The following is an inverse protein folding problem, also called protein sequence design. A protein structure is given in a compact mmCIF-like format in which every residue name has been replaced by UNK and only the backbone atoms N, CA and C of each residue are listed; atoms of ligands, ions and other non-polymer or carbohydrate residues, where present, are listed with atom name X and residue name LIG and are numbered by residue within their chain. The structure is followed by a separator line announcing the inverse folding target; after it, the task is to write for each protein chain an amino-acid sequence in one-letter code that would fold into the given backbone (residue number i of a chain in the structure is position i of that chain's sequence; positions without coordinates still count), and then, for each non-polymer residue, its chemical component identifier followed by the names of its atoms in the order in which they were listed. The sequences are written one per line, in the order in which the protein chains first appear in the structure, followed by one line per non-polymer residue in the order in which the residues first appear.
data_IF_882740268517
#
_entry.id   IF_882740268517
#
_cell.length_a   1.000
_cell.length_b   1.000
_cell.length_c   1.000
_cell.angle_alpha   90.00
_cell.angle_beta   90.00
_cell.angle_gamma   90.00
#
_symmetry.space_group_name_H-M   'P 1'
#
loop_
_entity.id
_entity.type
_entity.pdbx_description
1 polymer ?
#
# COMPACT_ATOMS: atom_id res chain seq x y z
N UNK A 1 42.49 36.91 65.40
CA UNK A 1 42.95 37.17 64.15
C UNK A 1 42.93 36.24 62.84
N UNK A 2 44.58 35.81 62.77
CA UNK A 2 45.26 35.08 62.17
C UNK A 2 44.77 33.68 61.76
N UNK A 3 44.57 32.71 63.03
CA UNK A 3 43.64 31.71 63.06
C UNK A 3 42.79 30.66 62.14
N UNK A 4 41.66 31.80 62.19
CA UNK A 4 39.92 32.15 61.62
C UNK A 4 40.30 32.21 60.14
N UNK A 5 40.93 33.20 59.99
CA UNK A 5 41.55 33.52 58.39
C UNK A 5 42.26 32.20 57.43
N UNK A 6 42.69 31.75 58.19
CA UNK A 6 43.40 30.60 57.44
C UNK A 6 42.65 29.57 57.87
N UNK A 7 41.66 29.49 59.05
CA UNK A 7 41.15 28.26 58.67
C UNK A 7 39.64 28.05 57.61
N UNK A 8 39.65 29.77 57.09
CA UNK A 8 38.58 29.97 55.97
C UNK A 8 39.24 29.69 54.79
N UNK A 9 40.35 30.17 55.03
CA UNK A 9 40.93 29.34 53.32
C UNK A 9 41.26 28.34 53.10
N UNK A 10 41.71 27.20 54.05
CA UNK A 10 41.46 25.74 54.08
C UNK A 10 40.32 25.36 53.32
N UNK A 11 39.08 25.75 54.51
CA UNK A 11 37.79 25.64 53.68
C UNK A 11 37.22 25.93 52.08
N UNK A 12 38.31 26.85 51.55
CA UNK A 12 37.56 27.09 50.42
C UNK A 12 38.17 26.50 49.58
N UNK A 13 39.40 26.10 49.60
CA UNK A 13 40.48 25.06 48.92
C UNK A 13 39.53 23.85 48.55
N UNK A 14 39.42 23.26 49.98
CA UNK A 14 38.41 21.90 50.10
C UNK A 14 37.20 21.64 48.93
N UNK A 15 36.52 22.91 49.03
CA UNK A 15 35.11 23.04 48.29
C UNK A 15 35.69 22.95 46.49
N UNK A 16 36.58 23.88 46.37
CA UNK A 16 37.25 24.21 44.66
C UNK A 16 37.61 22.57 44.53
N UNK A 17 38.17 22.05 45.27
CA UNK A 17 39.36 20.71 45.07
C UNK A 17 37.77 19.84 44.51
N UNK A 18 36.63 19.55 45.43
CA UNK A 18 35.78 18.85 44.85
C UNK A 18 34.71 19.06 43.88
N UNK A 19 34.20 20.36 43.64
CA UNK A 19 33.99 20.66 42.51
C UNK A 19 34.71 20.43 40.93
N UNK A 20 35.91 20.11 40.95
CA UNK A 20 36.53 19.50 39.72
C UNK A 20 36.87 18.28 39.37
N UNK A 21 36.57 17.73 40.64
CA UNK A 21 36.41 16.06 40.74
C UNK A 21 35.30 15.69 39.96
N UNK A 22 34.20 16.32 40.06
CA UNK A 22 32.50 16.08 39.59
C UNK A 22 32.70 16.61 37.88
N UNK A 23 33.64 16.58 37.21
CA UNK A 23 33.47 16.66 35.64
C UNK A 23 33.54 15.96 34.71
N UNK A 24 34.44 14.59 35.51
CA UNK A 24 35.10 13.59 34.67
C UNK A 24 33.94 11.81 35.09
N UNK A 25 32.59 12.24 33.85
CA UNK A 25 31.89 10.94 33.59
C UNK A 25 31.25 11.30 32.18
N UNK A 26 32.66 10.34 31.52
CA UNK A 26 31.59 9.80 30.28
C UNK A 26 31.01 8.82 30.18
N UNK A 27 29.26 9.18 29.72
CA UNK A 27 28.35 8.15 29.22
C UNK A 27 27.64 8.28 28.27
N UNK A 28 28.42 8.21 26.99
CA UNK A 28 26.80 8.20 25.71
C UNK A 28 26.73 6.89 25.45
N UNK A 29 25.27 6.45 25.84
CA UNK A 29 24.81 5.24 25.19
C UNK A 29 23.59 5.96 24.58
N UNK A 30 23.59 5.29 22.71
CA UNK A 30 22.59 6.21 22.32
C UNK A 30 21.82 5.01 21.81
N UNK A 31 20.35 4.90 21.83
CA UNK A 31 19.28 4.58 21.74
C UNK A 31 18.40 5.21 20.01
N UNK A 32 18.37 4.47 19.32
CA UNK A 32 17.91 5.60 18.03
C UNK A 32 16.59 5.41 18.11
N UNK A 33 15.97 6.79 17.94
CA UNK A 33 14.54 7.27 17.63
C UNK A 33 14.08 7.47 15.79
N UNK A 34 13.03 6.76 15.74
CA UNK A 34 12.88 6.86 13.97
C UNK A 34 12.11 7.52 13.73
N UNK A 35 12.23 8.13 12.48
CA UNK A 35 11.77 8.83 11.73
C UNK A 35 10.89 8.04 9.76
N UNK A 36 9.73 7.45 9.62
CA UNK A 36 9.54 7.20 8.86
C UNK A 36 10.42 8.02 7.20
N UNK A 37 10.96 7.51 6.63
CA UNK A 37 10.91 7.84 4.53
C UNK A 37 10.18 7.25 4.06
N UNK A 38 9.37 7.87 3.59
CA UNK A 38 8.03 7.12 2.18
C UNK A 38 8.74 6.50 1.06
N UNK A 39 8.77 5.22 0.61
CA UNK A 39 9.42 4.99 -0.53
C UNK A 39 8.17 4.84 -1.72
N UNK A 40 7.79 5.55 -2.11
CA UNK A 40 6.46 5.44 -3.21
C UNK A 40 7.16 3.99 -4.02
N UNK A 41 6.35 2.88 -4.12
CA UNK A 41 6.53 1.95 -5.29
C UNK A 41 5.45 2.19 -6.37
N UNK A 42 5.97 2.64 -7.64
CA UNK A 42 5.22 2.91 -8.40
C UNK A 42 4.91 1.23 -9.02
N UNK A 43 3.54 0.90 -8.57
CA UNK A 43 2.98 -0.45 -9.42
C UNK A 43 1.98 0.08 -10.35
N UNK A 44 2.71 -0.75 -11.74
CA UNK A 44 1.73 -0.34 -12.70
C UNK A 44 0.92 -1.47 -12.70
N UNK A 45 -0.16 -0.67 -12.54
CA UNK A 45 -1.83 -1.30 -13.31
C UNK A 45 -1.18 -2.29 -14.63
N UNK A 46 -1.25 -3.02 -14.76
CA UNK A 46 -1.35 -3.80 -15.85
C UNK A 46 -2.82 -4.22 -16.34
N UNK A 47 -3.47 -3.67 -16.83
CA UNK A 47 -4.60 -4.32 -17.49
C UNK A 47 -4.45 -5.42 -18.25
N UNK A 48 -4.79 -6.45 -18.15
CA UNK A 48 -4.42 -7.37 -18.92
C UNK A 48 -6.05 -7.68 -19.21
N UNK A 49 -6.19 -6.82 -20.73
CA UNK A 49 -7.13 -6.86 -21.67
C UNK A 49 -7.35 -8.05 -22.45
N UNK A 50 -7.86 -9.50 -22.20
CA UNK A 50 -7.87 -10.78 -22.95
C UNK A 50 -9.05 -10.22 -23.85
N UNK A 51 -8.64 -10.41 -25.48
CA UNK A 51 -9.68 -10.41 -26.29
C UNK A 51 -9.43 -11.74 -26.49
N UNK A 52 -10.86 -12.41 -26.52
CA UNK A 52 -11.45 -14.00 -27.11
C UNK A 52 -12.22 -13.75 -28.07
N UNK A 53 -11.67 -13.36 -29.59
CA UNK A 53 -12.35 -13.81 -30.70
C UNK A 53 -13.29 -15.46 -31.46
N UNK A 54 -14.31 -15.20 -31.42
CA UNK A 54 -14.85 -16.62 -31.90
C UNK A 54 -15.13 -16.43 -33.07
N UNK A 55 -14.72 -17.31 -33.71
CA UNK A 55 -14.63 -17.57 -35.49
C UNK A 55 -16.17 -18.22 -36.19
N UNK A 56 -16.52 -17.23 -37.42
CA UNK A 56 -17.85 -17.59 -37.83
C UNK A 56 -18.09 -19.28 -37.79
N UNK A 57 -19.22 -19.38 -37.70
CA UNK A 57 -19.98 -20.80 -37.52
C UNK A 57 -20.66 -21.09 -38.71
N UNK A 58 -20.45 -21.92 -40.14
CA UNK A 58 -21.19 -21.77 -40.95
C UNK A 58 -21.49 -23.48 -41.20
N UNK A 59 -23.15 -23.50 -40.87
CA UNK A 59 -23.77 -25.19 -40.99
C UNK A 59 -24.34 -25.24 -42.32
N UNK A 60 -24.35 -26.23 -43.12
CA UNK A 60 -24.80 -26.80 -44.21
C UNK A 60 -25.93 -28.41 -43.64
N UNK A 61 -26.98 -28.06 -43.92
CA UNK A 61 -28.13 -29.59 -43.75
C UNK A 61 -28.45 -29.49 -44.88
N UNK A 62 -28.70 -30.92 -45.15
CA UNK A 62 -28.97 -31.40 -46.81
C UNK A 62 -30.37 -32.24 -45.88
N UNK A 63 -31.19 -32.08 -46.80
CA UNK A 63 -32.73 -33.07 -45.99
C UNK A 63 -33.05 -33.34 -47.74
N UNK A 64 -33.15 -35.03 -47.76
CA UNK A 64 -33.34 -35.27 -49.18
C UNK A 64 -35.20 -35.54 -49.13
N UNK A 65 -35.72 -35.60 -50.46
CA UNK A 65 -37.01 -35.39 -50.64
C UNK A 65 -37.10 -36.44 -51.22
N UNK A 66 -37.83 -37.61 -50.85
CA UNK A 66 -38.26 -38.63 -50.90
C UNK A 66 -39.46 -38.41 -51.92
N UNK A 67 -39.21 -39.17 -53.10
CA UNK A 67 -40.38 -38.85 -54.59
C UNK A 67 -41.46 -39.99 -54.10
N UNK A 68 -42.55 -39.70 -54.52
CA UNK A 68 -43.74 -40.52 -54.50
C UNK A 68 -43.55 -42.01 -55.89
N UNK A 69 -43.93 -42.78 -54.87
CA UNK A 69 -43.37 -44.26 -56.02
C UNK A 69 -44.61 -45.54 -55.87
N UNK A 70 -45.65 -45.26 -56.28
CA UNK A 70 -46.98 -45.77 -56.07
C UNK A 70 -47.07 -46.82 -57.22
N UNK A 71 -46.41 -46.81 -58.07
CA UNK A 71 -46.41 -47.66 -59.22
C UNK A 71 -47.61 -46.86 -60.46
N UNK A 72 -48.28 -45.78 -59.98
CA UNK A 72 -49.07 -45.11 -61.05
C UNK A 72 -48.05 -44.02 -61.79
N UNK A 73 -47.67 -44.06 -62.49
CA UNK A 73 -46.63 -43.18 -63.18
C UNK A 73 -47.49 -41.81 -63.14
N UNK A 74 -48.77 -41.73 -63.83
CA UNK A 74 -49.36 -40.17 -63.74
C UNK A 74 -49.84 -39.65 -62.47
N UNK A 75 -49.92 -40.77 -61.12
CA UNK A 75 -50.42 -39.95 -60.08
C UNK A 75 -48.59 -39.67 -59.30
N UNK A 76 -47.67 -40.31 -59.30
CA UNK A 76 -46.58 -40.08 -58.83
C UNK A 76 -46.13 -38.98 -59.74
N UNK A 77 -46.08 -38.74 -60.72
CA UNK A 77 -45.77 -37.23 -61.84
C UNK A 77 -46.49 -36.17 -60.99
N UNK A 78 -47.76 -36.17 -60.55
CA UNK A 78 -48.67 -35.17 -60.28
C UNK A 78 -47.89 -34.74 -58.80
N UNK A 79 -47.93 -35.91 -57.73
CA UNK A 79 -47.76 -35.39 -56.69
C UNK A 79 -46.04 -35.05 -56.47
N UNK A 80 -45.00 -35.63 -57.39
CA UNK A 80 -43.88 -35.15 -57.45
C UNK A 80 -43.25 -34.04 -58.00
N UNK A 81 -44.30 -33.22 -58.78
CA UNK A 81 -44.38 -32.04 -59.50
C UNK A 81 -45.06 -30.78 -58.52
N UNK A 82 -45.97 -31.34 -57.78
CA UNK A 82 -46.92 -30.40 -56.98
C UNK A 82 -45.90 -30.58 -55.60
N UNK A 83 -45.29 -31.54 -55.28
CA UNK A 83 -43.97 -31.41 -53.87
C UNK A 83 -42.74 -30.81 -54.40
N UNK A 84 -42.20 -30.39 -55.91
CA UNK A 84 -41.47 -29.27 -56.04
C UNK A 84 -42.24 -28.06 -56.61
N UNK A 85 -43.61 -27.63 -56.88
CA UNK A 85 -43.42 -27.14 -56.67
C UNK A 85 -43.87 -25.83 -55.26
N UNK A 86 -44.41 -26.66 -54.22
CA UNK A 86 -44.23 -26.06 -53.32
C UNK A 86 -42.83 -26.18 -52.22
N UNK A 87 -42.34 -26.65 -52.63
CA UNK A 87 -40.55 -26.84 -52.18
C UNK A 87 -40.12 -25.18 -52.33
N UNK A 88 -40.13 -25.31 -53.84
CA UNK A 88 -39.67 -23.69 -54.46
C UNK A 88 -40.21 -22.92 -53.96
N UNK A 89 -41.54 -22.31 -53.52
CA UNK A 89 -42.08 -21.53 -52.71
C UNK A 89 -41.44 -21.57 -51.74
N UNK A 90 -41.39 -21.98 -50.67
CA UNK A 90 -40.27 -22.01 -49.57
C UNK A 90 -38.90 -21.50 -49.53
N UNK A 91 -38.25 -21.51 -50.85
CA UNK A 91 -37.35 -20.80 -51.35
C UNK A 91 -36.72 -19.43 -50.03
N UNK A 92 -36.07 -19.53 -48.96
CA UNK A 92 -35.74 -18.30 -48.23
C UNK A 92 -34.77 -17.88 -47.81
N UNK A 93 -34.79 -16.46 -47.79
CA UNK A 93 -33.12 -15.63 -47.50
C UNK A 93 -32.85 -14.96 -46.20
N UNK A 94 -32.62 -15.32 -45.56
CA UNK A 94 -32.08 -13.84 -44.56
C UNK A 94 -31.13 -13.52 -44.06
N UNK A 95 -30.98 -12.01 -44.14
CA UNK A 95 -29.70 -11.78 -43.33
C UNK A 95 -30.12 -10.79 -42.61
N UNK A 96 -28.83 -10.55 -41.28
CA UNK A 96 -29.01 -9.87 -39.97
C UNK A 96 -27.75 -9.63 -39.92
N UNK A 97 -26.82 -8.58 -40.59
CA UNK A 97 -25.56 -8.09 -40.17
C UNK A 97 -24.90 -9.53 -40.27
N UNK A 98 -23.86 -10.14 -39.72
CA UNK A 98 -23.12 -10.94 -40.21
C UNK A 98 -23.56 -11.80 -40.07
N UNK A 99 -24.81 -12.37 -39.58
CA UNK A 99 -25.76 -13.86 -39.72
C UNK A 99 -26.63 -14.11 -40.93
N UNK A 100 -26.58 -15.27 -41.38
CA UNK A 100 -27.59 -15.56 -43.06
C UNK A 100 -28.49 -16.77 -42.20
N UNK A 101 -29.32 -16.90 -43.01
CA UNK A 101 -30.25 -18.12 -42.63
C UNK A 101 -30.78 -18.43 -44.15
N UNK A 102 -30.38 -19.12 -45.40
CA UNK A 102 -30.88 -19.37 -46.43
C UNK A 102 -31.52 -20.89 -46.43
N UNK A 103 -32.74 -21.61 -46.92
CA UNK A 103 -33.68 -22.23 -47.52
C UNK A 103 -33.43 -22.52 -48.74
N UNK A 104 -33.15 -23.21 -49.57
CA UNK A 104 -33.05 -23.37 -51.13
C UNK A 104 -33.10 -25.22 -51.43
N UNK A 105 -34.28 -25.52 -52.18
CA UNK A 105 -34.58 -26.12 -52.63
C UNK A 105 -34.11 -26.48 -54.01
N UNK A 106 -33.14 -27.60 -54.00
CA UNK A 106 -32.36 -28.20 -55.58
C UNK A 106 -33.35 -29.20 -56.05
N UNK A 107 -34.61 -29.40 -57.12
CA UNK A 107 -34.95 -30.20 -57.77
C UNK A 107 -34.79 -31.15 -58.67
N UNK A 108 -33.02 -31.15 -58.75
CA UNK A 108 -32.57 -32.09 -59.85
C UNK A 108 -31.81 -32.94 -58.51
N UNK A 109 -31.65 -32.63 -57.58
CA UNK A 109 -31.15 -33.54 -56.61
C UNK A 109 -32.12 -33.99 -55.41
N UNK A 110 -33.23 -33.48 -55.68
CA UNK A 110 -34.46 -33.68 -54.69
C UNK A 110 -33.66 -33.49 -53.52
N UNK A 111 -33.51 -31.97 -52.95
CA UNK A 111 -32.81 -31.99 -51.75
C UNK A 111 -33.24 -30.67 -51.08
N UNK A 112 -33.80 -30.59 -50.22
CA UNK A 112 -33.95 -29.05 -49.34
C UNK A 112 -32.06 -28.71 -48.94
N UNK A 113 -31.49 -27.65 -48.78
CA UNK A 113 -30.57 -27.46 -48.36
C UNK A 113 -30.70 -26.27 -47.60
N UNK A 114 -30.61 -26.69 -46.19
CA UNK A 114 -30.20 -25.24 -44.92
C UNK A 114 -29.29 -24.66 -44.55
N UNK A 115 -28.45 -24.00 -45.29
CA UNK A 115 -27.83 -23.36 -44.97
C UNK A 115 -27.02 -22.02 -43.83
N UNK A 116 -26.83 -22.14 -42.98
CA UNK A 116 -26.66 -21.12 -41.80
C UNK A 116 -25.62 -20.83 -41.82
N UNK A 117 -25.03 -18.95 -41.14
CA UNK A 117 -23.96 -18.46 -40.87
C UNK A 117 -23.96 -17.41 -39.72
N UNK A 118 -23.38 -18.15 -38.71
CA UNK A 118 -23.21 -17.40 -37.40
C UNK A 118 -22.24 -16.54 -37.75
N UNK A 119 -22.20 -15.23 -37.47
CA UNK A 119 -21.47 -14.17 -37.22
C UNK A 119 -20.13 -14.42 -36.35
N UNK A 120 -19.16 -13.69 -36.60
CA UNK A 120 -17.94 -13.54 -35.67
C UNK A 120 -18.09 -12.62 -34.22
N UNK A 121 -18.34 -13.32 -33.01
CA UNK A 121 -18.57 -12.77 -31.92
C UNK A 121 -16.77 -12.10 -30.88
N UNK A 122 -16.78 -11.45 -30.18
CA UNK A 122 -15.78 -10.88 -29.75
C UNK A 122 -16.19 -11.05 -27.99
N UNK A 123 -15.51 -11.38 -26.97
CA UNK A 123 -15.26 -10.85 -25.72
C UNK A 123 -14.52 -10.70 -25.29
N UNK A 124 -14.26 -9.61 -24.27
CA UNK A 124 -13.49 -8.87 -23.93
C UNK A 124 -13.45 -9.00 -22.41
N UNK A 125 -12.70 -10.14 -21.82
CA UNK A 125 -12.49 -9.97 -20.62
C UNK A 125 -11.75 -8.97 -19.88
N UNK A 126 -12.30 -8.07 -19.04
CA UNK A 126 -11.44 -7.14 -18.14
C UNK A 126 -10.74 -7.79 -16.88
N UNK A 127 -10.07 -8.31 -16.76
CA UNK A 127 -9.30 -8.45 -15.24
C UNK A 127 -8.21 -6.84 -14.72
N UNK A 128 -9.34 -6.53 -13.34
CA UNK A 128 -8.33 -5.51 -13.03
C UNK A 128 -7.88 -5.79 -11.63
N UNK A 129 -6.72 -6.48 -11.49
CA UNK A 129 -5.74 -6.78 -10.45
C UNK A 129 -5.25 -4.95 -9.74
N UNK A 130 -6.45 -5.11 -9.30
CA UNK A 130 -6.02 -3.75 -7.78
C UNK A 130 -4.96 -4.33 -6.81
N UNK A 131 -3.60 -4.40 -7.47
CA UNK A 131 -2.49 -4.86 -6.64
C UNK A 131 -2.54 -3.31 -5.15
N UNK A 132 -3.25 -3.81 -4.06
CA UNK A 132 -2.54 -2.91 -2.87
C UNK A 132 -1.35 -2.89 -2.84
N UNK A 133 -0.83 -1.62 -2.81
CA UNK A 133 0.60 -1.49 -2.27
C UNK A 133 0.92 -1.14 -0.99
N UNK A 134 1.46 -2.19 -0.63
CA UNK A 134 1.87 -2.63 1.09
C UNK A 134 3.02 -1.89 1.00
N UNK A 135 2.97 -0.41 1.78
CA UNK A 135 4.36 0.78 1.66
C UNK A 135 4.78 -0.09 3.20
N UNK A 136 5.86 -0.77 2.81
CA UNK A 136 7.16 -1.44 4.11
C UNK A 136 7.87 -0.44 4.07
N UNK A 137 7.78 0.33 5.00
CA UNK A 137 8.93 2.00 5.57
C UNK A 137 10.84 1.01 5.81
N UNK A 138 11.49 1.54 4.87
CA UNK A 138 12.70 0.75 4.78
C UNK A 138 13.75 2.07 5.65
N UNK A 139 14.14 1.90 6.95
CA UNK A 139 14.70 2.38 7.57
C UNK A 139 16.18 2.79 7.26
N UNK A 140 16.65 3.74 7.09
CA UNK A 140 18.50 4.14 6.94
C UNK A 140 18.79 5.05 8.15
N UNK A 141 20.00 4.77 8.86
CA UNK A 141 19.90 5.73 9.85
C UNK A 141 21.27 6.78 9.94
N UNK A 142 21.26 8.18 10.04
CA UNK A 142 22.20 8.56 10.02
C UNK A 142 22.76 9.21 11.08
N UNK A 143 23.95 9.57 11.95
CA UNK A 143 23.74 9.92 13.22
C UNK A 143 24.35 11.37 13.10
N UNK A 144 23.54 12.02 14.07
CA UNK A 144 23.70 13.29 15.18
C UNK A 144 23.77 13.14 16.18
N UNK A 145 24.27 13.98 17.16
CA UNK A 145 24.87 14.39 18.17
C UNK A 145 23.60 14.90 19.37
N UNK A 146 23.70 14.10 20.31
CA UNK A 146 21.89 14.05 21.56
C UNK A 146 22.48 14.40 22.89
N UNK A 147 22.01 15.02 23.47
CA UNK A 147 22.29 15.51 24.63
C UNK A 147 21.83 15.23 25.87
N UNK A 148 22.65 14.09 26.07
CA UNK A 148 21.24 13.48 27.68
C UNK A 148 21.33 14.22 28.68
N UNK A 149 19.59 13.83 28.91
CA UNK A 149 19.41 14.94 30.21
C UNK A 149 19.83 14.46 31.59
N UNK A 150 20.02 15.51 32.40
CA UNK A 150 21.21 14.92 33.68
C UNK A 150 20.17 14.01 34.50
N UNK A 151 21.02 13.04 35.03
CA UNK A 151 20.27 11.72 35.57
C UNK A 151 20.04 12.48 37.39
N UNK A 152 18.35 11.38 37.83
CA UNK A 152 18.37 11.61 38.73
C UNK A 152 19.20 12.16 40.32
N UNK A 153 20.29 11.49 40.25
CA UNK A 153 21.49 11.52 41.44
C UNK A 153 22.28 13.25 40.76
N UNK A 154 22.64 13.34 40.17
CA UNK A 154 23.09 14.70 39.26
C UNK A 154 21.97 15.63 39.94
N UNK A 155 21.34 15.52 39.73
CA UNK A 155 20.02 16.59 40.19
C UNK A 155 20.31 17.03 41.75
N UNK A 156 20.31 15.57 42.21
CA UNK A 156 20.24 15.74 43.77
C UNK A 156 21.43 16.25 44.74
N UNK A 157 22.68 15.89 43.80
CA UNK A 157 24.41 16.07 44.18
C UNK A 157 24.08 17.93 44.16
N UNK A 158 23.61 18.23 42.69
CA UNK A 158 23.59 19.58 43.21
C UNK A 158 22.67 20.67 43.69
N UNK A 159 21.78 20.07 44.25
CA UNK A 159 20.57 20.44 45.07
C UNK A 159 21.46 20.20 46.52
N UNK A 160 21.77 19.71 46.69
CA UNK A 160 22.75 19.46 48.19
C UNK A 160 23.93 20.33 48.26
N UNK A 161 24.66 20.32 47.41
CA UNK A 161 25.72 21.43 47.00
C UNK A 161 25.33 23.04 47.05
N UNK A 162 24.30 23.18 46.88
CA UNK A 162 23.90 24.43 46.84
C UNK A 162 23.25 24.73 48.34
N UNK A 163 22.18 24.03 48.54
CA UNK A 163 21.99 23.96 50.20
C UNK A 163 23.16 24.09 50.86
N UNK A 164 24.00 23.31 50.96
CA UNK A 164 25.32 23.50 51.92
C UNK A 164 25.91 24.84 51.74
N UNK A 165 26.05 25.29 50.61
CA UNK A 165 26.60 26.59 50.48
C UNK A 165 26.01 27.62 51.12
N UNK A 166 24.40 27.70 51.15
CA UNK A 166 23.99 28.28 51.49
C UNK A 166 23.51 28.58 53.41
N UNK A 167 23.72 27.17 53.78
CA UNK A 167 23.57 27.06 54.86
C UNK A 167 24.81 27.97 55.79
N UNK A 168 26.27 27.23 54.95
CA UNK A 168 27.45 28.34 55.30
C UNK A 168 27.97 29.41 55.25
N UNK A 169 27.16 30.21 54.37
CA UNK A 169 27.25 31.52 54.32
C UNK A 169 26.10 32.40 55.43
N UNK A 170 25.05 31.46 55.58
CA UNK A 170 24.14 32.33 56.59
C UNK A 170 25.02 32.23 58.05
N UNK A 171 24.90 30.87 58.63
CA UNK A 171 25.93 30.33 59.55
C UNK A 171 26.99 31.34 59.90
N UNK A 172 28.13 31.80 58.84
CA UNK A 172 29.56 32.51 58.89
C UNK A 172 29.52 34.05 59.21
N UNK A 173 28.05 34.20 58.39
CA UNK A 173 27.79 35.84 57.73
C UNK A 173 27.32 36.23 59.76
N UNK A 174 26.58 35.62 59.92
CA UNK A 174 25.61 35.85 61.53
C UNK A 174 27.01 36.02 62.24
N UNK A 175 27.80 35.16 62.49
CA UNK A 175 29.14 35.03 63.53
C UNK A 175 29.54 36.41 63.17
N UNK A 176 30.11 37.30 61.93
CA UNK A 176 30.94 38.14 61.10
C UNK A 176 29.91 39.39 62.17
N UNK A 177 28.41 39.29 61.93
CA UNK A 177 27.57 40.61 62.35
C UNK A 177 27.77 40.11 63.88
N UNK A 178 27.88 39.42 64.46
CA UNK A 178 27.71 39.55 65.75
C UNK A 178 29.48 39.37 66.74
N UNK A 179 30.18 39.74 65.31
CA UNK A 179 31.76 40.28 66.14
C UNK A 179 31.25 41.84 65.81
N UNK A 180 30.97 42.09 64.40
CA UNK A 180 31.16 43.26 64.47
C UNK A 180 30.12 44.40 65.34
N UNK A 181 28.88 43.41 65.72
CA UNK A 181 28.18 44.26 67.06
C UNK A 181 28.76 44.12 68.47
N UNK A 182 29.16 43.14 68.32
CA UNK A 182 29.95 42.92 69.65
C UNK A 182 31.38 44.17 70.18
N UNK A 183 31.72 44.62 68.72
CA UNK A 183 32.59 46.19 68.67
C UNK A 183 32.22 47.28 69.18
N UNK A 184 30.98 47.14 69.10
CA UNK A 184 29.97 48.69 68.64
C UNK A 184 29.74 49.19 70.13
N UNK A 185 29.74 48.41 71.06
CA UNK A 185 29.57 48.63 72.38
C UNK A 185 30.69 48.99 73.41
N UNK A 186 31.24 50.58 73.65
CA UNK A 186 32.76 50.97 73.83
C UNK A 186 33.05 51.66 72.97
N UNK A 187 32.47 52.69 72.65
CA UNK A 187 32.63 53.84 72.27
C UNK A 187 32.03 55.52 71.77
#
# INVERSE_FOLDING_TARGET
MKKSVLQFCKILLIISAMFFASVSCKSSIATPLQEPIVIHHDTKNTNTEKETINQPINNNTVIPVIASNTNNSVFDSLVNSKVDEILNKLNYKNQSGDNSLEVKYNALLKELQILSKIGKTSSKATSKNDKETIEVPVIKQVPYPVIQPLTKLQKLLIALGVGFAGFYTIKYGLKLVSIVKGSTLWG
#
